data_IF_257794364864
#
_entry.id   IF_257794364864
#
_cell.length_a   1.000
_cell.length_b   1.000
_cell.length_c   1.000
_cell.angle_alpha   90.00
_cell.angle_beta   90.00
_cell.angle_gamma   90.00
#
_symmetry.space_group_name_H-M   'P 1'
#
loop_
_entity.id
_entity.type
_entity.pdbx_description
1 polymer ?
#
# COMPACT_ATOMS: atom_id res chain seq x y z
N UNK A 1 -19.25 -1.67 -13.61
CA UNK A 1 -18.35 -0.70 -12.23
C UNK A 1 -18.11 0.48 -12.67
N UNK A 2 -18.43 1.97 -11.94
CA UNK A 2 -17.99 2.59 -12.59
C UNK A 2 -16.66 3.08 -12.13
N UNK A 3 -15.52 4.06 -12.85
CA UNK A 3 -14.45 3.69 -12.68
C UNK A 3 -13.93 5.08 -12.67
N UNK A 4 -12.88 5.77 -11.95
CA UNK A 4 -12.43 6.78 -11.96
C UNK A 4 -11.04 7.21 -11.92
N UNK A 5 -10.32 8.39 -12.71
CA UNK A 5 -9.06 8.11 -13.05
C UNK A 5 -8.34 9.00 -11.57
N UNK A 6 -7.51 8.16 -10.95
CA UNK A 6 -6.97 8.76 -9.88
C UNK A 6 -5.48 9.73 -10.09
N UNK A 7 -4.87 10.66 -10.37
CA UNK A 7 -3.47 11.25 -10.19
C UNK A 7 -2.60 10.58 -9.08
N UNK A 8 -1.37 11.03 -8.81
CA UNK A 8 -0.67 10.85 -7.88
C UNK A 8 -0.77 11.72 -6.31
N UNK A 9 -1.21 13.11 -6.66
CA UNK A 9 -1.30 13.58 -5.77
C UNK A 9 -3.31 13.23 -4.60
N UNK A 10 -3.73 12.73 -5.81
CA UNK A 10 -5.34 12.58 -5.34
C UNK A 10 -4.76 10.94 -4.58
N UNK A 11 -4.26 10.46 -5.33
CA UNK A 11 -3.56 9.13 -4.22
C UNK A 11 -2.96 9.26 -3.11
N UNK A 12 -2.16 10.40 -2.77
CA UNK A 12 -1.36 10.62 -1.57
C UNK A 12 -2.86 10.98 -0.68
N UNK A 13 -3.93 11.53 -0.99
CA UNK A 13 -5.24 11.89 -0.17
C UNK A 13 -5.43 10.74 0.12
N UNK A 14 -5.94 9.68 -0.89
CA UNK A 14 -6.59 8.06 -0.37
C UNK A 14 -5.36 7.57 0.63
N UNK A 15 -4.24 7.66 0.29
CA UNK A 15 -3.36 6.80 1.71
C UNK A 15 -3.64 7.39 3.07
N UNK A 16 -3.69 8.60 3.13
CA UNK A 16 -3.94 9.12 4.43
C UNK A 16 -5.52 8.71 4.82
N UNK A 17 -6.57 8.59 4.50
CA UNK A 17 -7.67 7.75 4.44
C UNK A 17 -7.67 6.66 4.28
N UNK A 18 -6.61 5.63 4.25
CA UNK A 18 -6.34 3.92 4.59
C UNK A 18 -5.96 4.31 6.16
N UNK A 19 -5.00 4.86 6.44
CA UNK A 19 -4.16 5.23 8.36
C UNK A 19 -5.29 5.21 8.66
N UNK A 20 -6.48 6.29 8.38
CA UNK A 20 -7.58 7.16 9.31
C UNK A 20 -8.18 5.89 9.71
N UNK A 21 -8.87 4.87 8.36
CA UNK A 21 -9.44 3.83 8.59
C UNK A 21 -8.63 2.83 9.16
N UNK A 22 -7.59 2.57 8.99
CA UNK A 22 -6.59 1.28 9.76
C UNK A 22 -5.85 1.75 10.58
N UNK A 23 -6.03 2.28 11.35
CA UNK A 23 -4.95 2.91 12.36
C UNK A 23 -4.19 2.06 12.53
N UNK A 24 -3.98 0.69 13.01
CA UNK A 24 -3.26 -0.04 13.39
C UNK A 24 -2.26 -0.41 12.79
N UNK A 25 -2.19 0.62 11.27
CA UNK A 25 -0.68 0.31 10.61
C UNK A 25 0.12 1.13 10.99
N UNK A 26 0.09 2.09 11.72
CA UNK A 26 1.17 3.26 11.90
C UNK A 26 1.54 3.16 13.96
N UNK A 27 1.15 1.13 14.09
CA UNK A 27 1.83 0.75 15.11
C UNK A 27 2.67 -0.19 14.54
N UNK A 28 3.27 -0.45 13.20
CA UNK A 28 4.38 -1.09 12.79
C UNK A 28 5.88 -1.09 13.90
N UNK A 29 5.65 -0.39 14.21
CA UNK A 29 6.88 -0.13 14.80
C UNK A 29 8.51 0.47 13.98
N UNK A 30 9.14 0.66 14.70
CA UNK A 30 10.22 1.19 13.64
C UNK A 30 11.41 0.20 12.84
N UNK A 31 11.79 -0.22 12.01
CA UNK A 31 12.50 -0.93 11.33
C UNK A 31 13.65 -0.94 11.50
N UNK A 32 14.22 -2.46 12.19
CA UNK A 32 15.08 -2.93 12.37
C UNK A 32 16.28 -3.75 11.78
N UNK A 33 17.88 -3.82 11.66
CA UNK A 33 18.24 -4.28 10.24
C UNK A 33 18.31 -5.78 9.79
N UNK A 34 17.61 -6.45 10.70
CA UNK A 34 17.36 -7.92 10.35
C UNK A 34 15.97 -8.16 9.93
N UNK A 35 14.69 -7.05 9.51
CA UNK A 35 14.33 -7.17 8.91
C UNK A 35 13.87 -7.53 7.38
N UNK A 36 15.17 -7.05 6.86
CA UNK A 36 14.93 -7.05 5.27
C UNK A 36 14.33 -8.48 5.03
N UNK A 37 14.64 -9.63 5.24
CA UNK A 37 14.04 -10.75 5.02
C UNK A 37 12.81 -10.85 5.32
N UNK A 38 11.97 -9.98 5.61
CA UNK A 38 10.49 -9.89 6.00
C UNK A 38 9.81 -9.50 4.79
N UNK A 39 10.44 -8.68 3.18
CA UNK A 39 10.04 -7.84 2.57
C UNK A 39 9.23 -8.42 1.53
N UNK A 40 9.27 -10.07 1.48
CA UNK A 40 7.95 -10.88 0.81
C UNK A 40 7.24 -10.81 1.32
N UNK A 41 6.79 -11.37 2.53
CA UNK A 41 5.87 -11.30 3.75
C UNK A 41 4.82 -9.98 3.59
N UNK A 42 5.86 -9.23 3.99
CA UNK A 42 5.56 -7.50 4.02
C UNK A 42 4.43 -7.48 2.80
N UNK A 43 5.07 -7.56 1.38
CA UNK A 43 4.20 -7.49 0.45
C UNK A 43 3.19 -8.50 -0.07
N UNK A 44 2.68 -9.33 0.53
CA UNK A 44 1.99 -10.28 0.91
C UNK A 44 0.76 -9.72 1.27
N UNK A 45 1.44 -8.82 2.64
CA UNK A 45 0.06 -8.90 3.46
C UNK A 45 -0.44 -7.07 3.05
N UNK A 46 0.43 -6.41 2.41
CA UNK A 46 -0.11 -5.40 1.92
C UNK A 46 -1.30 -5.52 0.41
N UNK A 47 -1.03 -6.83 -0.17
CA UNK A 47 -2.34 -7.01 -1.08
C UNK A 47 -3.26 -7.76 -0.59
N UNK A 48 -3.61 -7.78 0.47
CA UNK A 48 -4.69 -8.52 1.31
C UNK A 48 -5.36 -6.87 2.58
N UNK A 49 -4.42 -5.85 2.34
CA UNK A 49 -4.91 -4.61 3.28
C UNK A 49 -6.53 -4.18 2.67
N UNK A 50 -6.82 -4.81 2.06
CA UNK A 50 -8.27 -3.81 1.91
C UNK A 50 -9.04 -4.99 2.89
N UNK A 51 -8.97 -6.30 2.68
CA UNK A 51 -9.94 -7.40 3.98
C UNK A 51 -9.44 -7.44 4.91
N UNK A 52 -7.99 -6.63 5.74
CA UNK A 52 -7.42 -6.90 6.58
C UNK A 52 -8.02 -6.27 7.69
N UNK A 53 -8.60 -6.18 8.91
CA UNK A 53 -9.06 -5.80 10.17
C UNK A 53 -7.86 -5.60 10.98
N UNK A 54 -7.02 -5.92 10.93
CA UNK A 54 -5.65 -6.16 12.25
C UNK A 54 -4.42 -6.73 11.19
N UNK A 55 -3.16 -6.69 12.01
CA UNK A 55 -2.37 -7.60 12.03
C UNK A 55 -2.20 -9.11 11.90
N UNK A 56 -3.11 -9.60 12.11
CA UNK A 56 -3.66 -10.85 12.37
C UNK A 56 -2.27 -11.99 12.77
N UNK A 57 -2.06 -12.86 12.29
CA UNK A 57 -0.55 -13.59 12.57
C UNK A 57 0.46 -13.17 12.11
N UNK A 58 0.91 -11.82 11.41
CA UNK A 58 2.14 -10.97 10.90
C UNK A 58 2.73 -11.20 12.08
N UNK A 59 4.20 -11.59 12.01
CA UNK A 59 5.14 -11.41 12.62
C UNK A 59 5.90 -9.98 12.85
N UNK A 60 6.72 -9.51 14.15
CA UNK A 60 6.79 -7.93 13.90
C UNK A 60 7.96 -7.53 13.32
N UNK A 61 8.46 -8.18 12.37
CA UNK A 61 9.41 -7.33 11.13
C UNK A 61 8.65 -7.35 10.20
N UNK A 62 7.34 -7.97 9.84
CA UNK A 62 6.08 -7.76 8.89
C UNK A 62 5.49 -6.79 8.77
N UNK A 63 5.05 -6.37 10.46
CA UNK A 63 4.63 -5.12 10.40
C UNK A 63 5.28 -3.77 10.23
N UNK A 64 6.62 -4.25 10.46
CA UNK A 64 7.55 -3.08 10.58
C UNK A 64 8.12 -2.38 9.00
N UNK A 65 7.94 -3.59 8.51
CA UNK A 65 8.60 -3.53 6.97
C UNK A 65 6.70 -3.26 6.05
N UNK A 66 6.04 -3.35 6.62
CA UNK A 66 4.85 -3.14 5.55
C UNK A 66 4.75 -1.45 6.12
N UNK A 67 4.97 -1.07 7.41
CA UNK A 67 4.72 0.16 7.93
C UNK A 67 5.34 1.79 7.15
N UNK A 68 7.05 0.85 7.27
CA UNK A 68 7.85 1.57 6.18
C UNK A 68 7.70 1.64 4.25
N UNK A 69 6.87 0.53 3.67
CA UNK A 69 7.12 0.65 2.79
C UNK A 69 5.66 1.81 2.44
N UNK A 70 4.44 1.44 3.27
CA UNK A 70 3.30 2.59 3.05
C UNK A 70 4.24 3.73 3.45
N UNK A 71 4.80 4.17 3.95
CA UNK A 71 5.53 5.66 4.18
C UNK A 71 6.45 5.92 2.87
N UNK A 72 7.18 5.03 2.64
CA UNK A 72 8.10 5.52 1.24
C UNK A 72 7.10 5.13 0.19
N UNK A 73 5.85 4.80 0.20
CA UNK A 73 5.09 4.68 -0.77
C UNK A 73 4.42 6.10 -0.83
N UNK A 74 3.73 6.52 -0.07
CA UNK A 74 3.47 8.29 0.02
C UNK A 74 4.66 9.02 0.10
N UNK A 75 5.41 9.22 0.24
CA UNK A 75 6.16 9.69 0.40
C UNK A 75 6.53 10.18 -1.54
N UNK A 76 7.14 9.04 -1.97
CA UNK A 76 7.00 9.08 -3.85
C UNK A 76 6.23 9.35 -3.71
N UNK A 77 4.46 9.45 -3.75
CA UNK A 77 3.43 10.13 -4.30
C UNK A 77 3.49 11.63 -4.41
N UNK A 78 4.27 12.25 -3.14
CA UNK A 78 3.84 13.47 -2.77
C UNK A 78 5.05 14.51 -2.84
N UNK A 79 6.45 13.71 -3.53
CA UNK A 79 7.96 13.71 -4.02
C UNK A 79 7.27 14.51 -5.56
N UNK A 80 7.35 15.19 -5.61
CA UNK A 80 7.83 15.81 -7.28
C UNK A 80 8.37 15.37 -8.52
N UNK A 81 9.27 14.94 -8.27
CA UNK A 81 10.23 13.73 -9.32
C UNK A 81 10.57 12.16 -9.10
N UNK A 82 9.41 11.81 -8.58
CA UNK A 82 9.61 10.94 -7.98
C UNK A 82 8.87 9.93 -9.55
N UNK A 83 9.21 8.94 -9.58
CA UNK A 83 8.27 7.63 -10.53
C UNK A 83 6.97 8.07 -10.73
N UNK A 84 5.97 8.24 -9.61
CA UNK A 84 4.75 8.54 -9.42
C UNK A 84 4.23 9.81 -10.14
N UNK A 85 5.12 10.97 -10.48
CA UNK A 85 4.97 12.54 -10.55
C UNK A 85 3.81 12.45 -11.96
N UNK A 86 4.15 11.70 -13.09
CA UNK A 86 2.87 11.56 -13.56
C UNK A 86 2.09 9.95 -13.87
N UNK A 87 2.09 9.73 -12.89
CA UNK A 87 1.03 8.65 -12.81
C UNK A 87 -0.19 8.59 -12.61
N UNK A 88 -1.23 7.46 -12.90
CA UNK A 88 -2.58 7.54 -13.13
C UNK A 88 -3.04 6.35 -12.88
N UNK A 89 -3.83 6.14 -11.84
CA UNK A 89 -4.67 4.77 -11.72
C UNK A 89 -6.15 4.73 -12.01
N UNK A 90 -6.89 3.65 -12.48
CA UNK A 90 -7.70 3.59 -12.49
C UNK A 90 -8.52 2.76 -11.47
N UNK A 91 -9.09 3.55 -10.62
CA UNK A 91 -10.15 2.95 -9.53
C UNK A 91 -11.40 2.49 -9.64
N UNK A 92 -11.96 1.55 -9.00
CA UNK A 92 -13.50 1.81 -8.45
C UNK A 92 -14.03 2.91 -7.97
N UNK A 93 -14.98 3.70 -8.62
CA UNK A 93 -15.68 4.83 -7.93
C UNK A 93 -16.27 4.53 -7.12
N UNK A 94 -16.91 3.73 -6.90
CA UNK A 94 -18.02 3.02 -5.92
C UNK A 94 -16.96 2.51 -4.66
N UNK A 95 -17.55 2.80 -3.52
CA UNK A 95 -16.74 2.48 -2.33
C UNK A 95 -16.09 3.80 -1.37
N UNK A 96 -15.88 3.25 0.25
CA UNK A 96 -14.62 4.29 0.63
C UNK A 96 -13.19 4.71 -0.10
N UNK A 97 -12.96 5.88 0.37
CA UNK A 97 -11.78 6.12 -0.30
C UNK A 97 -11.00 5.28 0.10
N UNK A 98 -10.50 5.10 1.11
CA UNK A 98 -9.63 4.11 1.83
C UNK A 98 -9.55 2.33 1.32
N UNK A 99 -10.52 2.42 0.59
CA UNK A 99 -10.71 0.93 -0.56
C UNK A 99 -9.47 1.55 -2.05
N UNK A 100 -10.15 2.39 -2.30
CA UNK A 100 -9.30 2.99 -3.61
C UNK A 100 -7.90 3.14 -3.61
N UNK A 101 -7.19 3.43 -2.50
CA UNK A 101 -6.05 3.05 -1.47
C UNK A 101 -5.44 2.13 -1.83
N UNK A 102 -6.41 0.75 -1.72
CA UNK A 102 -5.96 -0.40 -1.51
C UNK A 102 -5.40 -1.07 -2.78
N UNK A 103 -6.35 -0.42 -3.83
CA UNK A 103 -6.60 -0.97 -5.04
C UNK A 103 -5.03 -0.24 -5.99
N UNK A 104 -4.96 0.67 -5.58
CA UNK A 104 -3.69 1.35 -5.89
C UNK A 104 -2.02 0.76 -5.34
N UNK A 105 -2.18 0.36 -3.89
CA UNK A 105 -1.12 -0.05 -3.75
C UNK A 105 -0.94 -1.41 -4.54
N UNK A 106 -1.98 -2.66 -4.45
CA UNK A 106 -2.27 -4.12 -5.02
C UNK A 106 -1.70 -3.44 -6.49
N UNK A 107 -1.99 -2.48 -7.46
CA UNK A 107 -1.60 -2.59 -8.48
C UNK A 107 0.03 -1.90 -9.04
N UNK A 108 0.21 -1.04 -7.71
CA UNK A 108 1.68 -0.92 -7.84
C UNK A 108 2.42 -1.88 -7.67
N UNK A 109 1.98 -2.77 -6.04
CA UNK A 109 2.90 -4.10 -6.22
C UNK A 109 3.14 -4.68 -7.13
N UNK A 110 1.76 -5.20 -7.77
CA UNK A 110 2.04 -6.46 -9.00
C UNK A 110 2.94 -5.56 -10.15
N UNK A 111 2.65 -4.26 -10.08
CA UNK A 111 3.69 -3.49 -11.37
C UNK A 111 4.97 -3.80 -11.02
N UNK A 112 5.24 -3.46 -9.56
CA UNK A 112 6.49 -3.94 -9.71
C UNK A 112 7.09 -5.46 -9.11
N UNK A 113 6.69 -6.23 -9.02
CA UNK A 113 6.40 -7.62 -8.26
C UNK A 113 5.63 -8.70 -9.38
N UNK A 114 5.89 -8.36 -10.56
CA UNK A 114 5.34 -9.20 -11.68
C UNK A 114 5.29 -10.50 -11.50
N UNK A 115 6.39 -11.50 -10.88
CA UNK A 115 6.94 -12.78 -10.29
C UNK A 115 5.65 -12.72 -9.19
N UNK A 116 4.62 -12.13 -8.03
CA UNK A 116 3.86 -12.16 -7.47
C UNK A 116 2.61 -12.09 -8.23
N UNK A 117 2.46 -11.67 -9.30
CA UNK A 117 1.20 -11.71 -9.89
C UNK A 117 0.42 -13.43 -10.74
N UNK A 118 1.71 -13.99 -10.96
CA UNK A 118 2.07 -15.46 -10.84
C UNK A 118 1.36 -16.48 -10.13
N UNK A 119 0.00 -16.98 -9.81
CA UNK A 119 -0.27 -18.25 -8.94
C UNK A 119 0.42 -19.44 -9.98
N UNK A 120 0.91 -20.06 -8.88
CA UNK A 120 1.17 -21.83 -8.90
C UNK A 120 -0.62 -22.03 -8.11
#
# INVERSE_FOLDING_TARGET
>A
MNTITVSADQAAGLVFELFKAKPWINQGGVMQPEDECAEGDAVRFLLSIETADGWGAAGDSVKRVVNSLLLDFLAKLMHPASPFSGRQWRVPADGPAWRQAAVILADEIRHSHGHLATRH
#
